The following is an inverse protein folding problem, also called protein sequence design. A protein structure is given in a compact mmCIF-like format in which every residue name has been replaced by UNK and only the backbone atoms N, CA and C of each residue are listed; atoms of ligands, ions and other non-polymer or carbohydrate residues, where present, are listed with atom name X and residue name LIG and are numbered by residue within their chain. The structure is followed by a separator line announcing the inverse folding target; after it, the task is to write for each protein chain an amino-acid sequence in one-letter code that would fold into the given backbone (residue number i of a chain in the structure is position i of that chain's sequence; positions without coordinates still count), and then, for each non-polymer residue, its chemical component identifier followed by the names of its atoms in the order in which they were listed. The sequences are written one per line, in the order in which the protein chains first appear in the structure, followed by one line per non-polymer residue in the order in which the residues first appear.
data_IF_022404173939
#
_entry.id   IF_022404173939
#
_cell.length_a   1.000
_cell.length_b   1.000
_cell.length_c   1.000
_cell.angle_alpha   90.00
_cell.angle_beta   90.00
_cell.angle_gamma   90.00
#
_symmetry.space_group_name_H-M   'P 1'
#
loop_
_entity.id
_entity.type
_entity.pdbx_description
1 polymer ?
#
# COMPACT_ATOMS: atom_id res chain seq x y z
N UNK A 1 -3.99 13.80 -2.77
CA UNK A 1 -4.75 12.90 -3.28
C UNK A 1 -6.25 13.14 -3.22
N UNK A 2 -6.93 12.88 -2.36
CA UNK A 2 -8.01 13.20 -3.25
C UNK A 2 -8.22 14.65 -3.71
N UNK A 3 -7.57 16.04 -3.82
CA UNK A 3 -7.89 17.13 -4.28
C UNK A 3 -7.93 16.19 -5.85
N UNK A 4 -6.80 16.12 -6.32
CA UNK A 4 -6.44 15.01 -7.81
C UNK A 4 -7.80 14.19 -8.22
N UNK A 5 -7.82 13.93 -7.31
CA UNK A 5 -9.48 12.67 -7.95
C UNK A 5 -10.57 13.65 -8.06
N UNK A 6 -10.54 14.51 -7.10
CA UNK A 6 -12.20 15.62 -7.38
C UNK A 6 -11.68 16.56 -8.56
N UNK A 7 -10.57 16.98 -9.03
CA UNK A 7 -10.37 17.54 -10.25
C UNK A 7 -10.48 16.30 -11.65
N UNK A 8 -10.39 15.27 -11.12
CA UNK A 8 -10.39 14.05 -12.22
C UNK A 8 -12.11 13.91 -12.11
N UNK A 9 -12.67 14.05 -11.44
CA UNK A 9 -14.38 13.86 -11.35
C UNK A 9 -14.63 15.18 -12.35
N UNK A 10 -14.09 16.37 -11.29
CA UNK A 10 -14.81 17.78 -12.27
C UNK A 10 -14.40 17.31 -13.86
N UNK A 11 -13.95 17.01 -14.71
CA UNK A 11 -13.03 17.25 -15.39
C UNK A 11 -13.97 16.09 -16.72
N UNK A 12 -14.85 14.62 -15.80
CA UNK A 12 -15.40 14.25 -16.39
C UNK A 12 -16.82 14.27 -16.48
N UNK A 13 -16.99 15.17 -15.75
CA UNK A 13 -18.43 15.75 -15.62
C UNK A 13 -18.87 17.11 -16.56
N UNK A 14 -17.71 17.81 -16.42
CA UNK A 14 -17.61 19.07 -17.32
C UNK A 14 -17.54 18.44 -19.19
N UNK A 15 -16.45 17.43 -19.25
CA UNK A 15 -15.85 16.85 -20.82
C UNK A 15 -16.38 15.70 -21.12
N UNK A 16 -17.39 15.34 -20.84
CA UNK A 16 -18.25 13.97 -20.74
C UNK A 16 -17.77 13.22 -22.34
N UNK A 17 -17.35 13.83 -23.62
CA UNK A 17 -16.61 13.16 -24.32
C UNK A 17 -15.00 12.85 -24.28
N UNK A 18 -14.92 12.92 -23.63
CA UNK A 18 -12.98 12.67 -23.31
C UNK A 18 -13.25 11.60 -22.79
N UNK A 19 -12.91 10.59 -22.89
CA UNK A 19 -12.91 9.46 -22.18
C UNK A 19 -11.84 8.27 -22.61
N UNK A 20 -11.05 8.63 -23.12
CA UNK A 20 -9.43 7.88 -23.14
C UNK A 20 -8.76 8.27 -22.20
N UNK A 21 -9.67 8.02 -20.83
CA UNK A 21 -8.30 7.91 -19.68
C UNK A 21 -7.98 9.72 -19.01
N UNK A 22 -6.97 9.73 -18.45
CA UNK A 22 -6.39 11.08 -17.74
C UNK A 22 -5.66 11.93 -18.65
N UNK A 23 -4.82 11.11 -19.84
CA UNK A 23 -4.07 11.74 -20.55
C UNK A 23 -4.98 13.07 -21.88
N UNK A 24 -5.53 12.39 -22.35
CA UNK A 24 -6.75 13.36 -22.90
C UNK A 24 -7.23 14.48 -22.61
N UNK A 25 -7.08 14.87 -20.76
CA UNK A 25 -7.25 16.01 -20.54
C UNK A 25 -6.12 17.56 -20.67
N UNK A 26 -4.89 16.58 -20.36
CA UNK A 26 -3.77 17.07 -20.63
C UNK A 26 -3.32 17.76 -22.35
N UNK A 27 -3.81 16.53 -23.69
CA UNK A 27 -3.34 16.89 -25.32
C UNK A 27 -4.85 17.76 -25.31
N UNK A 28 -5.76 17.95 -24.68
CA UNK A 28 -6.75 19.10 -25.54
C UNK A 28 -6.69 19.93 -24.79
N UNK A 29 -6.06 20.38 -23.01
CA UNK A 29 -5.77 21.27 -22.72
C UNK A 29 -4.48 22.15 -23.08
N UNK A 30 -3.61 21.04 -23.66
CA UNK A 30 -2.23 21.83 -23.69
C UNK A 30 -1.40 21.55 -25.34
N UNK A 31 -2.29 20.82 -26.03
CA UNK A 31 -1.89 20.31 -27.15
C UNK A 31 -0.92 18.70 -27.48
N UNK A 32 -0.52 18.26 -28.48
CA UNK A 32 -0.05 16.57 -29.03
C UNK A 32 1.20 16.62 -28.18
N UNK A 33 2.28 17.44 -28.01
CA UNK A 33 3.35 17.26 -27.23
C UNK A 33 3.41 17.11 -25.83
N UNK A 34 2.65 18.05 -24.86
CA UNK A 34 1.96 18.04 -23.66
C UNK A 34 1.33 16.30 -23.33
N UNK A 35 0.07 16.25 -24.02
CA UNK A 35 -0.27 14.67 -24.11
C UNK A 35 0.29 13.43 -24.29
N UNK A 36 1.35 13.64 -25.25
CA UNK A 36 2.12 12.37 -25.17
C UNK A 36 3.23 12.21 -24.11
N UNK A 37 3.58 13.33 -23.77
CA UNK A 37 4.73 13.80 -22.23
C UNK A 37 3.83 12.84 -21.44
N UNK A 38 2.66 13.68 -20.82
CA UNK A 38 1.66 12.88 -19.97
C UNK A 38 1.34 11.55 -19.76
N UNK A 39 0.69 10.81 -21.54
CA UNK A 39 0.75 9.74 -21.47
C UNK A 39 2.34 8.76 -21.80
N UNK A 40 3.26 9.22 -22.15
CA UNK A 40 4.52 8.49 -21.64
C UNK A 40 5.40 8.60 -20.18
N UNK A 41 5.04 9.45 -19.42
CA UNK A 41 5.04 9.44 -18.06
C UNK A 41 4.74 8.69 -17.42
N UNK A 42 2.69 8.34 -17.56
CA UNK A 42 2.24 7.46 -16.95
C UNK A 42 2.41 6.10 -17.02
N UNK A 43 2.67 5.96 -18.58
CA UNK A 43 3.06 4.51 -18.83
C UNK A 43 4.57 4.25 -18.03
N UNK A 44 5.40 4.49 -18.20
CA UNK A 44 6.36 4.89 -17.52
C UNK A 44 6.33 4.49 -15.69
N UNK A 45 6.05 5.13 -15.34
CA UNK A 45 5.45 4.68 -13.61
C UNK A 45 4.72 4.38 -13.42
N UNK A 46 3.95 3.53 -14.32
CA UNK A 46 3.37 1.99 -14.37
C UNK A 46 4.39 1.07 -14.68
N UNK A 47 4.96 0.46 -15.23
CA UNK A 47 6.16 0.02 -15.54
C UNK A 47 6.97 -0.05 -14.28
N UNK A 48 7.43 0.87 -13.73
CA UNK A 48 8.41 1.10 -12.52
C UNK A 48 7.59 0.57 -11.49
N UNK A 49 6.24 1.36 -11.00
CA UNK A 49 5.10 0.96 -9.81
C UNK A 49 5.18 -1.06 -9.91
N UNK A 50 4.89 -1.70 -11.51
CA UNK A 50 4.91 -3.14 -11.77
C UNK A 50 5.89 -3.93 -10.98
N UNK A 51 7.10 -3.36 -10.48
CA UNK A 51 8.12 -3.70 -10.59
C UNK A 51 8.06 -3.58 -8.76
N UNK A 52 7.63 -3.07 -8.25
CA UNK A 52 7.27 -2.87 -6.78
C UNK A 52 6.73 -4.05 -6.33
N UNK A 53 5.60 -4.84 -7.50
CA UNK A 53 4.67 -5.57 -6.78
C UNK A 53 5.52 -6.69 -6.83
N UNK A 54 6.87 -7.21 -7.63
CA UNK A 54 7.22 -8.52 -7.79
C UNK A 54 8.20 -8.14 -6.40
N UNK A 55 8.95 -6.99 -6.02
CA UNK A 55 9.65 -7.23 -4.96
C UNK A 55 9.19 -7.27 -3.62
N UNK A 56 7.77 -7.02 -3.70
CA UNK A 56 6.60 -7.33 -2.61
C UNK A 56 6.53 -8.80 -2.36
N UNK A 57 6.12 -9.14 -3.17
CA UNK A 57 5.85 -10.78 -3.37
C UNK A 57 7.28 -11.59 -2.86
N UNK A 58 8.17 -10.88 -3.24
CA UNK A 58 9.89 -11.64 -2.75
C UNK A 58 9.95 -11.95 -1.66
N UNK A 59 9.77 -10.50 -1.21
CA UNK A 59 10.20 -10.24 0.49
C UNK A 59 9.49 -10.91 0.73
N UNK A 60 8.10 -11.31 0.55
CA UNK A 60 7.20 -12.21 1.62
C UNK A 60 7.18 -12.95 1.26
N UNK A 61 8.09 -13.95 0.05
CA UNK A 61 8.83 -14.94 0.24
C UNK A 61 9.91 -15.52 0.80
N UNK A 62 10.83 -14.35 0.67
CA UNK A 62 11.91 -14.34 1.66
C UNK A 62 12.08 -14.40 3.41
N UNK A 63 9.92 -14.03 3.86
CA UNK A 63 9.86 -14.72 5.20
C UNK A 63 10.50 -16.16 5.82
N UNK A 64 10.05 -17.30 4.60
CA UNK A 64 9.95 -18.48 4.54
C UNK A 64 11.38 -18.81 3.57
N UNK A 65 12.44 -18.93 3.02
CA UNK A 65 13.27 -18.76 2.77
C UNK A 65 14.15 -17.80 2.17
N UNK A 66 15.50 -17.60 2.93
CA UNK A 66 16.40 -16.17 2.96
C UNK A 66 16.65 -16.35 1.75
N UNK A 67 16.92 -17.04 0.87
CA UNK A 67 17.49 -16.93 -0.74
C UNK A 67 16.78 -15.49 -1.26
N UNK A 68 15.51 -15.41 -1.15
CA UNK A 68 15.00 -14.50 -1.47
C UNK A 68 15.17 -13.06 -0.66
N UNK A 69 16.22 -12.91 0.21
CA UNK A 69 16.04 -11.80 0.86
C UNK A 69 15.17 -10.64 0.86
N UNK A 70 15.37 -9.35 1.02
CA UNK A 70 13.96 -8.17 0.76
C UNK A 70 13.29 -8.24 -0.39
N UNK A 71 13.64 -9.71 -1.42
CA UNK A 71 13.15 -9.41 -2.94
C UNK A 71 14.48 -8.24 -3.88
N UNK A 72 15.51 -7.99 -3.40
CA UNK A 72 16.14 -7.62 -4.45
C UNK A 72 17.67 -8.90 -4.31
N UNK A 73 17.26 -10.41 -4.14
CA UNK A 73 18.63 -10.98 -4.74
C UNK A 73 18.49 -11.49 -5.99
N UNK A 74 19.78 -11.80 -6.29
CA UNK A 74 19.78 -12.49 -7.88
C UNK A 74 18.67 -13.36 -8.17
N UNK A 75 18.10 -13.95 -6.91
CA UNK A 75 17.02 -15.51 -6.84
C UNK A 75 15.91 -14.86 -7.38
N UNK A 76 15.85 -13.45 -6.92
CA UNK A 76 14.27 -12.72 -6.10
C UNK A 76 14.27 -12.62 -8.06
N UNK A 77 15.22 -11.78 -8.68
CA UNK A 77 15.21 -11.04 -9.76
C UNK A 77 14.73 -12.49 -10.79
N UNK A 78 15.71 -13.78 -10.83
CA UNK A 78 15.51 -14.11 -12.09
C UNK A 78 13.53 -14.98 -12.07
N UNK A 79 13.82 -15.35 -10.26
CA UNK A 79 12.32 -15.80 -10.11
C UNK A 79 11.25 -14.72 -10.86
N UNK A 80 11.66 -13.65 -10.02
CA UNK A 80 10.56 -12.25 -10.63
C UNK A 80 10.48 -12.71 -12.47
N UNK A 81 11.28 -12.97 -12.79
CA UNK A 81 11.47 -12.97 -14.23
C UNK A 81 10.66 -14.04 -15.16
N UNK A 82 10.84 -15.20 -14.67
CA UNK A 82 9.97 -16.22 -14.88
C UNK A 82 8.40 -16.20 -14.48
N UNK A 83 7.99 -15.44 -13.84
CA UNK A 83 6.20 -15.39 -12.90
C UNK A 83 5.91 -14.46 -14.57
N UNK A 84 6.91 -13.51 -14.38
CA UNK A 84 6.77 -12.03 -15.17
C UNK A 84 5.85 -12.70 -16.44
N UNK A 85 7.16 -13.57 -17.39
CA UNK A 85 6.89 -13.77 -18.61
C UNK A 85 5.51 -14.83 -18.49
N UNK A 86 5.36 -15.78 -17.18
CA UNK A 86 4.23 -16.73 -17.42
C UNK A 86 3.01 -15.34 -17.40
N UNK A 87 2.83 -14.56 -16.28
CA UNK A 87 1.89 -13.70 -16.78
C UNK A 87 1.80 -13.00 -17.70
N UNK A 88 2.66 -12.69 -18.51
CA UNK A 88 2.55 -12.44 -20.21
C UNK A 88 1.85 -13.68 -20.78
N UNK A 89 2.15 -14.56 -20.81
CA UNK A 89 1.45 -15.44 -21.60
C UNK A 89 0.25 -15.53 -21.57
N UNK A 90 -0.25 -15.54 -20.30
CA UNK A 90 -1.66 -15.72 -19.45
C UNK A 90 -1.94 -14.68 -20.19
N UNK A 91 -1.59 -12.88 -20.25
CA UNK A 91 -2.76 -12.01 -20.90
C UNK A 91 -3.05 -12.70 -22.59
N UNK A 92 -1.54 -12.72 -23.05
CA UNK A 92 -2.12 -12.98 -24.77
C UNK A 92 -2.88 -14.36 -24.89
N UNK A 93 -2.95 -15.22 -24.02
CA UNK A 93 -4.06 -16.01 -23.71
C UNK A 93 -5.49 -15.73 -23.78
N UNK A 94 -5.63 -14.35 -23.47
CA UNK A 94 -6.97 -13.52 -23.44
C UNK A 94 -7.62 -13.80 -21.99
N UNK A 95 -7.49 -12.81 -21.41
CA UNK A 95 -8.26 -12.78 -19.62
C UNK A 95 -9.67 -12.53 -19.97
N UNK A 96 -10.14 -13.35 -20.26
CA UNK A 96 -11.62 -13.48 -20.67
C UNK A 96 -12.76 -13.07 -19.40
N UNK A 97 -11.89 -13.08 -18.35
CA UNK A 97 -12.83 -13.60 -17.42
C UNK A 97 -11.78 -12.10 -16.07
N UNK A 98 -11.58 -11.34 -16.48
CA UNK A 98 -11.12 -10.03 -15.53
C UNK A 98 -12.22 -9.61 -14.55
N UNK A 99 -13.01 -9.97 -14.46
CA UNK A 99 -14.49 -9.53 -13.34
C UNK A 99 -14.04 -10.52 -11.99
N UNK A 100 -14.24 -11.96 -12.45
CA UNK A 100 -14.29 -12.92 -11.34
C UNK A 100 -12.69 -12.66 -10.57
N UNK A 101 -11.63 -12.41 -11.96
CA UNK A 101 -10.52 -12.38 -11.18
C UNK A 101 -9.90 -11.29 -10.14
N UNK A 102 -10.72 -9.92 -10.43
CA UNK A 102 -10.56 -8.49 -9.69
C UNK A 102 -11.79 -9.00 -7.97
N UNK A 103 -12.82 -9.60 -8.18
CA UNK A 103 -13.82 -10.12 -7.10
C UNK A 103 -12.32 -11.05 -6.16
N UNK A 104 -12.05 -11.76 -6.64
CA UNK A 104 -11.48 -12.96 -5.33
C UNK A 104 -10.53 -12.18 -5.27
N UNK A 105 -9.14 -11.45 -5.67
CA UNK A 105 -8.25 -10.25 -5.08
C UNK A 105 -8.52 -9.32 -4.83
N UNK A 106 -9.92 -8.79 -4.20
CA UNK A 106 -10.33 -7.85 -3.52
C UNK A 106 -10.98 -8.44 -2.22
N UNK A 107 -11.74 -9.88 -2.80
CA UNK A 107 -11.23 -10.76 -1.09
C UNK A 107 -10.51 -11.28 -0.53
N UNK A 108 -8.92 -11.39 -1.20
CA UNK A 108 -7.96 -11.85 -1.06
C UNK A 108 -7.24 -10.46 -0.01
N UNK A 109 -7.60 -9.39 -0.58
CA UNK A 109 -7.35 -8.14 0.24
C UNK A 109 -8.10 -8.22 1.56
N UNK A 110 -9.64 -8.01 1.77
CA UNK A 110 -10.03 -7.66 2.68
C UNK A 110 -10.23 -8.40 3.86
N UNK A 111 -10.49 -9.83 3.33
CA UNK A 111 -10.44 -11.39 4.96
C UNK A 111 -9.01 -10.34 5.21
N UNK A 112 -7.54 -10.98 5.04
CA UNK A 112 -6.37 -10.69 5.74
C UNK A 112 -6.53 -8.96 6.32
N UNK A 113 -6.41 -8.30 5.83
CA UNK A 113 -7.05 -6.57 6.43
C UNK A 113 -7.93 -6.93 8.10
N UNK A 114 -9.00 -7.47 7.26
CA UNK A 114 -10.36 -7.45 8.65
C UNK A 114 -9.73 -8.42 9.21
N UNK A 115 -9.53 -9.59 9.53
CA UNK A 115 -9.05 -10.64 10.46
C UNK A 115 -7.60 -9.89 11.26
N UNK A 116 -6.72 -8.98 11.03
CA UNK A 116 -5.80 -8.59 11.56
C UNK A 116 -6.52 -7.32 12.23
N UNK A 117 -7.08 -6.58 11.42
CA UNK A 117 -7.77 -5.65 12.81
C UNK A 117 -8.68 -5.93 13.40
N UNK A 118 -9.30 -6.84 13.36
CA UNK A 118 -10.01 -7.91 14.23
C UNK A 118 -9.14 -8.31 15.66
N UNK A 119 -8.32 -9.24 15.32
CA UNK A 119 -7.40 -9.56 16.04
C UNK A 119 -6.35 -8.31 16.86
N UNK A 120 -5.65 -7.32 16.13
CA UNK A 120 -5.43 -6.64 17.09
C UNK A 120 -6.02 -5.65 17.99
N UNK A 121 -7.55 -4.94 17.90
CA UNK A 121 -8.62 -5.02 18.48
C UNK A 121 -8.51 -5.40 19.81
N UNK A 122 -8.59 -6.81 19.59
CA UNK A 122 -8.24 -7.54 21.09
C UNK A 122 -6.96 -7.60 21.44
N UNK A 123 -6.19 -7.42 21.04
CA UNK A 123 -4.49 -7.80 21.31
C UNK A 123 -4.32 -6.05 21.81
N UNK A 124 -5.06 -5.41 21.86
CA UNK A 124 -4.71 -3.80 21.96
C UNK A 124 -4.28 -3.31 23.25
N UNK A 125 -3.53 -2.58 23.46
CA UNK A 125 -2.54 -2.40 24.91
C UNK A 125 -2.96 -0.76 25.03
N UNK A 126 -3.55 -0.04 25.46
CA UNK A 126 -3.51 1.42 25.76
C UNK A 126 -2.40 2.25 26.45
N UNK A 127 -1.29 1.12 27.40
CA UNK A 127 0.07 2.17 27.58
C UNK A 127 0.74 1.86 26.49
N UNK A 128 0.69 0.74 26.04
CA UNK A 128 1.88 0.55 24.49
C UNK A 128 1.22 1.79 23.60
N UNK A 129 -0.07 1.95 23.62
CA UNK A 129 -0.14 2.95 22.44
C UNK A 129 -0.03 4.41 23.07
N UNK A 130 -0.08 4.85 24.37
CA UNK A 130 -0.09 6.13 24.52
C UNK A 130 1.14 6.50 24.51
N UNK A 131 2.45 5.37 25.42
CA UNK A 131 4.37 5.38 25.14
C UNK A 131 4.27 5.46 23.21
N UNK A 132 3.54 4.87 22.37
CA UNK A 132 3.81 4.97 20.96
C UNK A 132 3.18 6.12 20.37
N UNK A 133 2.42 6.58 21.19
CA UNK A 133 1.27 7.97 20.08
C UNK A 133 2.24 9.36 20.56
N UNK A 134 2.53 9.50 22.10
CA UNK A 134 2.80 10.75 22.67
C UNK A 134 4.47 10.94 22.65
N UNK A 135 4.82 9.51 22.55
CA UNK A 135 6.52 9.51 22.79
C UNK A 135 7.01 9.44 24.78
N UNK A 136 8.22 9.14 24.75
CA UNK A 136 8.03 8.91 25.84
C UNK A 136 8.02 10.41 26.71
N UNK A 137 7.52 10.95 27.73
CA UNK A 137 7.99 11.89 28.40
C UNK A 137 8.91 12.19 28.80
N UNK A 138 9.39 13.00 28.78
CA UNK A 138 11.10 13.46 29.40
C UNK A 138 11.42 12.68 30.26
N UNK A 139 12.79 12.05 30.53
CA UNK A 139 12.95 10.93 31.02
C UNK A 139 12.73 10.94 32.76
N UNK A 140 12.64 12.58 33.37
CA UNK A 140 12.24 12.76 34.95
C UNK A 140 11.00 12.02 35.36
N UNK A 141 9.82 11.58 34.43
CA UNK A 141 8.97 11.05 34.32
C UNK A 141 8.76 9.88 34.54
N UNK A 142 9.80 8.79 33.92
CA UNK A 142 10.00 7.87 33.88
C UNK A 142 9.51 6.90 35.37
N UNK A 143 9.87 7.73 36.47
CA UNK A 143 10.02 6.81 38.00
C UNK A 143 8.15 6.90 38.14
N UNK A 144 7.40 7.27 37.66
CA UNK A 144 5.87 7.62 38.04
C UNK A 144 5.02 6.66 37.16
N UNK A 145 5.73 5.60 36.53
CA UNK A 145 5.41 5.04 35.64
C UNK A 145 5.50 3.87 36.27
N UNK A 146 4.52 2.94 36.77
CA UNK A 146 5.02 1.31 37.49
C UNK A 146 4.62 0.19 35.94
N UNK A 147 5.58 0.86 35.03
CA UNK A 147 5.44 -0.37 33.98
C UNK A 147 5.73 -1.75 34.58
N UNK A 148 4.67 -2.51 33.68
CA UNK A 148 5.01 -4.08 34.03
C UNK A 148 6.25 -5.05 34.31
N UNK A 149 6.38 -5.81 35.20
CA UNK A 149 7.68 -6.30 35.39
C UNK A 149 8.90 -6.75 33.64
N UNK A 150 8.01 -6.97 32.83
CA UNK A 150 8.61 -7.15 31.77
C UNK A 150 9.67 -5.48 30.54
N UNK A 151 9.04 -4.42 31.14
CA UNK A 151 9.37 -3.73 30.75
C UNK A 151 10.51 -2.99 31.76
N UNK A 152 11.04 -2.99 32.34
CA UNK A 152 12.41 -2.26 32.60
C UNK A 152 13.29 -2.01 31.90
N UNK A 153 13.62 -2.96 30.70
CA UNK A 153 14.73 -2.48 29.51
C UNK A 153 14.31 -1.13 28.87
N UNK A 154 12.87 -0.71 28.80
CA UNK A 154 12.73 0.40 27.85
C UNK A 154 13.37 1.41 28.23
N UNK A 155 13.38 2.02 29.83
CA UNK A 155 14.31 3.22 30.56
C UNK A 155 15.67 3.08 29.99
N UNK A 156 16.13 1.99 29.76
CA UNK A 156 17.92 1.80 28.99
C UNK A 156 17.78 2.81 28.01
N UNK A 157 16.98 2.53 26.82
CA UNK A 157 16.44 2.65 25.56
C UNK A 157 16.00 4.32 25.20
N UNK A 158 15.38 4.78 26.44
CA UNK A 158 15.02 5.85 26.32
C UNK A 158 15.90 7.05 26.27
N UNK A 159 16.82 6.09 27.32
CA UNK A 159 17.80 7.47 28.07
C UNK A 159 19.29 7.21 27.41
N UNK A 160 19.23 6.24 25.54
CA UNK A 160 20.48 6.63 25.00
C UNK A 160 20.40 8.21 24.53
N UNK A 161 21.78 8.31 24.55
CA UNK A 161 22.07 9.75 23.99
C UNK A 161 22.01 10.42 22.38
N UNK A 162 21.90 9.27 21.75
CA UNK A 162 22.32 9.26 20.25
C UNK A 162 20.91 9.62 19.34
N UNK A 163 20.15 9.93 19.58
CA UNK A 163 18.62 10.45 19.44
C UNK A 163 19.00 11.47 18.37
N UNK A 164 19.42 11.64 17.24
CA UNK A 164 19.60 12.66 16.11
C UNK A 164 18.10 12.99 15.75
N UNK A 165 17.49 13.96 16.27
CA UNK A 165 15.88 14.01 16.09
C UNK A 165 16.19 14.52 14.30
N UNK A 166 15.70 13.50 13.74
CA UNK A 166 15.27 13.51 12.08
C UNK A 166 14.11 15.25 12.27
N UNK A 167 14.99 15.88 11.12
CA UNK A 167 14.22 17.35 10.91
C UNK A 167 12.79 17.27 10.97
N UNK A 168 12.23 18.13 11.29
CA UNK A 168 10.29 17.81 11.02
C UNK A 168 10.35 17.93 9.49
N UNK A 169 10.94 18.88 8.73
CA UNK A 169 11.15 18.27 7.46
C UNK A 169 11.22 17.59 6.49
N UNK A 170 12.55 16.30 7.04
CA UNK A 170 12.69 14.99 6.74
C UNK A 170 11.50 13.96 6.65
N UNK A 171 11.00 14.39 8.15
CA UNK A 171 9.72 13.02 8.23
C UNK A 171 8.57 13.81 7.76
N UNK A 172 8.26 15.08 7.31
CA UNK A 172 7.11 15.43 6.53
C UNK A 172 7.67 15.04 5.11
N UNK A 173 8.72 15.16 4.29
CA UNK A 173 9.11 14.85 3.20
C UNK A 173 8.76 13.46 2.84
N UNK A 174 9.42 12.53 4.01
CA UNK A 174 9.45 11.22 3.71
C UNK A 174 7.69 10.20 3.90
N UNK A 175 7.21 10.79 4.89
CA UNK A 175 5.67 10.51 4.97
C UNK A 175 5.06 11.01 3.47
N UNK A 176 5.40 12.20 3.22
CA UNK A 176 4.68 12.40 1.75
C UNK A 176 4.92 11.01 0.85
N UNK A 177 6.37 10.82 0.70
CA UNK A 177 6.50 10.17 -0.52
C UNK A 177 6.09 8.85 -0.12
N UNK A 178 5.54 8.15 0.82
CA UNK A 178 5.18 6.94 1.28
C UNK A 178 3.39 7.06 0.94
N UNK A 179 3.21 8.33 1.56
CA UNK A 179 1.54 8.75 1.45
C UNK A 179 1.34 8.47 0.12
N UNK A 180 2.04 9.45 -0.94
CA UNK A 180 1.60 9.21 -2.38
C UNK A 180 1.80 7.91 -3.36
N UNK A 181 2.46 7.17 -2.73
CA UNK A 181 2.61 5.57 -3.31
C UNK A 181 1.44 5.14 -3.00
N UNK A 182 0.90 5.01 -2.02
CA UNK A 182 0.07 4.27 -0.90
C UNK A 182 -1.14 4.71 -1.52
N UNK A 183 -1.63 6.27 -2.34
CA UNK A 183 -3.00 6.46 -2.86
C UNK A 183 -2.67 6.35 -4.39
N UNK A 184 -1.35 6.11 -4.70
CA UNK A 184 -1.45 5.42 -6.41
C UNK A 184 -2.50 4.79 -7.05
N UNK A 185 -3.00 5.08 -8.01
CA UNK A 185 -4.01 4.04 -8.20
C UNK A 185 -5.32 5.13 -8.42
N UNK A 186 -5.59 6.24 -7.71
CA UNK A 186 -6.80 6.91 -7.24
C UNK A 186 -7.80 7.39 -8.75
N UNK A 187 -7.20 7.58 -9.68
CA UNK A 187 -7.50 7.80 -10.95
C UNK A 187 -8.15 6.39 -11.62
N UNK A 188 -8.25 5.25 -11.67
CA UNK A 188 -8.59 3.78 -11.60
C UNK A 188 -9.91 3.98 -12.28
N UNK A 189 -10.44 4.42 -11.03
CA UNK A 189 -12.03 4.66 -11.65
C UNK A 189 -12.72 5.56 -12.63
N UNK A 190 -11.42 6.59 -12.48
CA UNK A 190 -11.87 7.23 -14.20
C UNK A 190 -11.31 7.01 -15.09
N UNK A 191 -10.25 6.28 -15.56
CA UNK A 191 -9.53 5.31 -16.48
C UNK A 191 -11.26 4.64 -17.13
N UNK A 192 -11.70 3.79 -16.22
CA UNK A 192 -12.66 3.33 -16.55
C UNK A 192 -13.83 3.88 -16.74
N UNK A 193 -13.96 5.33 -17.25
CA UNK A 193 -15.15 5.91 -16.63
C UNK A 193 -16.31 5.58 -17.97
N UNK A 194 -15.25 4.96 -19.45
CA UNK A 194 -16.36 4.82 -20.32
C UNK A 194 -17.45 3.93 -20.26
N UNK A 195 -16.88 2.76 -19.26
CA UNK A 195 -17.99 1.67 -18.46
C UNK A 195 -18.88 2.37 -17.86
N UNK A 196 -19.07 3.08 -17.36
CA UNK A 196 -19.68 3.60 -16.07
C UNK A 196 -21.11 4.24 -16.49
N UNK A 197 -22.08 3.18 -15.86
CA UNK A 197 -23.67 3.74 -16.63
C UNK A 197 -23.82 5.06 -15.75
N UNK A 198 -23.58 5.77 -15.06
CA UNK A 198 -23.19 7.50 -14.58
C UNK A 198 -22.39 7.82 -14.16
N UNK A 199 -21.96 9.21 -14.59
CA UNK A 199 -20.45 10.00 -14.84
C UNK A 199 -20.46 10.15 -13.11
N UNK A 200 -21.62 10.30 -12.14
CA UNK A 200 -21.74 10.80 -11.15
C UNK A 200 -20.89 9.85 -10.50
N UNK A 201 -21.57 8.69 -10.53
CA UNK A 201 -20.31 7.10 -9.80
C UNK A 201 -19.67 7.12 -9.82
N UNK A 202 -18.12 7.76 -10.78
CA UNK A 202 -17.26 7.59 -10.80
C UNK A 202 -16.58 8.64 -9.43
N UNK A 203 -16.73 9.67 -9.46
CA UNK A 203 -16.46 10.53 -8.46
C UNK A 203 -16.98 9.92 -6.76
N UNK A 204 -18.18 9.46 -6.75
CA UNK A 204 -18.83 9.36 -5.84
C UNK A 204 -17.74 7.60 -5.22
N UNK A 205 -17.86 6.70 -6.11
CA UNK A 205 -16.68 5.84 -6.05
C UNK A 205 -15.44 6.11 -5.48
N UNK A 206 -14.73 7.28 -5.94
CA UNK A 206 -13.17 7.61 -6.04
C UNK A 206 -13.17 8.18 -4.30
N UNK A 207 -13.98 9.12 -3.63
CA UNK A 207 -14.19 9.54 -2.58
C UNK A 207 -14.76 8.37 -2.00
N UNK A 208 -15.40 7.74 -1.74
CA UNK A 208 -15.57 6.60 -0.71
C UNK A 208 -14.52 5.39 -0.70
N UNK A 209 -13.64 5.30 -2.13
CA UNK A 209 -12.60 4.77 -2.35
C UNK A 209 -11.37 4.98 -0.90
N UNK A 210 -11.56 6.60 -1.53
CA UNK A 210 -10.41 6.87 -0.67
C UNK A 210 -10.25 7.40 0.36
N UNK A 211 -11.69 7.39 0.85
CA UNK A 211 -11.66 7.45 2.60
C UNK A 211 -12.08 5.89 2.94
N UNK A 212 -12.46 4.74 2.80
CA UNK A 212 -12.15 3.69 3.39
C UNK A 212 -10.90 2.97 3.00
N UNK A 213 -10.58 3.07 2.26
CA UNK A 213 -8.53 2.65 2.32
C UNK A 213 -7.62 3.65 3.34
N UNK A 214 -8.14 5.17 3.48
CA UNK A 214 -7.72 6.21 4.50
C UNK A 214 -8.05 5.58 6.10
N UNK A 215 -8.91 5.07 5.75
CA UNK A 215 -9.80 4.82 7.76
C UNK A 215 -8.84 3.28 7.56
N UNK A 216 -8.89 2.43 6.47
CA UNK A 216 -8.35 1.32 6.39
C UNK A 216 -6.66 1.50 7.12
N UNK A 217 -5.68 2.19 6.54
CA UNK A 217 -4.98 2.04 6.69
C UNK A 217 -4.18 2.88 7.93
N UNK A 218 -5.35 4.08 8.49
CA UNK A 218 -5.29 4.75 10.03
C UNK A 218 -5.08 3.47 10.66
N UNK A 219 -6.24 2.53 10.80
CA UNK A 219 -6.53 1.74 12.17
C UNK A 219 -5.83 0.48 11.87
N UNK A 220 -5.18 0.61 11.18
CA UNK A 220 -4.04 -0.87 10.73
C UNK A 220 -3.00 -0.23 11.75
N UNK A 221 -2.42 0.89 10.87
CA UNK A 221 -0.99 1.89 11.91
C UNK A 221 -1.21 2.04 13.23
N UNK A 222 -2.73 2.37 14.03
CA UNK A 222 -2.96 3.24 15.08
C UNK A 222 -3.24 1.50 16.06
N UNK A 223 -3.58 0.76 15.54
CA UNK A 223 -3.56 -0.59 16.00
C UNK A 223 -2.75 -1.02 16.11
N UNK A 224 -1.68 -1.00 15.52
CA UNK A 224 0.21 -1.70 15.41
C UNK A 224 0.74 -0.83 16.73
N UNK A 225 -0.12 0.05 16.58
CA UNK A 225 0.95 1.06 17.76
C UNK A 225 0.55 0.51 19.37
N UNK A 226 -0.98 0.11 19.07
CA UNK A 226 -1.23 -0.79 20.45
C UNK A 226 -0.32 -1.88 20.74
N UNK A 227 0.26 -2.79 19.97
CA UNK A 227 0.30 -4.11 20.21
C UNK A 227 2.13 -4.16 20.29
N UNK A 228 3.00 -3.40 19.56
CA UNK A 228 4.27 -3.58 19.83
C UNK A 228 4.92 -2.35 19.92
N UNK A 229 6.22 -1.95 20.35
CA UNK A 229 6.57 -0.78 20.31
C UNK A 229 7.70 -0.23 19.44
N UNK A 230 7.50 1.34 19.01
CA UNK A 230 8.05 1.52 17.68
C UNK A 230 9.51 1.21 17.83
N UNK A 231 10.56 0.44 18.11
CA UNK A 231 11.60 0.13 18.10
C UNK A 231 11.10 -1.34 17.38
N UNK A 232 10.56 -2.21 17.87
CA UNK A 232 10.23 -3.26 17.91
C UNK A 232 9.30 -3.12 16.17
N UNK A 233 8.19 -2.44 15.98
CA UNK A 233 7.85 -2.01 14.63
C UNK A 233 9.08 -1.71 13.20
N UNK A 234 9.86 -0.95 13.95
CA UNK A 234 10.50 -0.61 13.15
C UNK A 234 12.03 -1.91 12.79
N UNK A 235 12.26 -2.63 13.85
CA UNK A 235 12.97 -3.99 13.32
C UNK A 235 12.14 -4.74 12.43
N UNK A 236 10.54 -5.02 12.28
CA UNK A 236 9.85 -6.33 11.38
C UNK A 236 10.31 -5.60 9.97
N UNK A 237 10.53 -7.18 9.53
CA UNK A 237 10.87 -6.94 7.93
C UNK A 237 9.88 -6.20 6.96
N UNK A 238 9.83 -5.88 6.29
CA UNK A 238 8.81 -5.29 5.09
C UNK A 238 8.47 -6.27 4.37
N UNK A 239 6.75 -6.79 4.39
CA UNK A 239 5.97 -5.56 4.71
C UNK A 239 5.58 -6.41 6.27
N UNK A 240 4.98 -5.24 7.14
CA UNK A 240 5.62 -5.91 8.26
C UNK A 240 4.30 -5.85 8.99
N UNK A 241 2.70 -6.20 8.16
CA UNK A 241 1.41 -6.82 8.75
C UNK A 241 2.00 -8.45 9.09
N UNK A 242 2.28 -9.10 8.53
CA UNK A 242 2.61 -11.05 8.35
C UNK A 242 3.30 -10.51 10.15
N UNK A 243 4.47 -9.81 10.55
CA UNK A 243 5.45 -9.97 11.39
C UNK A 243 4.49 -9.44 12.79
N UNK A 244 3.26 -8.71 12.58
CA UNK A 244 2.73 -7.81 13.98
C UNK A 244 1.80 -9.32 14.34
N UNK A 245 1.49 -9.16 13.11
CA UNK A 245 0.16 -10.58 13.48
C UNK A 245 1.00 -11.80 13.95
N UNK A 246 2.29 -12.29 13.65
CA UNK A 246 2.88 -12.78 14.02
C UNK A 246 3.44 -12.99 15.56
N UNK A 247 3.53 -11.52 16.19
CA UNK A 247 3.44 -11.52 17.46
C UNK A 247 2.45 -12.05 18.52
N UNK A 248 1.03 -11.75 17.53
CA UNK A 248 -0.03 -12.58 18.37
C UNK A 248 -0.31 -13.65 18.09
N UNK A 249 -0.44 -14.31 16.94
CA UNK A 249 -1.17 -15.31 16.21
C UNK A 249 0.18 -17.28 16.11
N UNK A 250 1.25 -16.09 16.20
CA UNK A 250 2.42 -17.12 15.78
C UNK A 250 2.27 -17.28 14.61
N UNK A 251 3.38 -17.82 13.62
CA UNK A 251 3.46 -18.51 12.66
C UNK A 251 2.37 -18.75 11.59
N UNK A 252 1.21 -18.92 11.97
CA UNK A 252 -0.05 -19.39 11.38
C UNK A 252 -0.49 -17.95 10.81
N UNK A 253 -0.67 -16.59 11.75
CA UNK A 253 -0.98 -15.22 11.30
C UNK A 253 0.03 -15.02 10.20
N UNK A 254 1.19 -15.01 10.93
CA UNK A 254 2.07 -14.58 9.22
C UNK A 254 1.87 -15.51 8.03
N UNK A 255 1.59 -16.67 7.82
CA UNK A 255 1.40 -17.49 6.62
C UNK A 255 0.13 -16.63 5.89
N UNK A 256 -0.91 -16.79 6.80
CA UNK A 256 -2.11 -16.39 6.29
C UNK A 256 -1.92 -14.42 5.75
N UNK A 257 -1.47 -14.02 6.19
CA UNK A 257 -0.95 -12.86 5.57
C UNK A 257 -0.65 -12.77 4.40
N UNK A 258 0.74 -13.42 4.48
CA UNK A 258 1.68 -13.64 3.69
C UNK A 258 1.36 -14.42 2.40
N UNK A 259 -0.12 -14.84 2.38
CA UNK A 259 -0.87 -15.87 0.96
C UNK A 259 -1.72 -14.71 0.71
N UNK A 260 -2.35 -14.13 1.56
CA UNK A 260 -3.37 -13.21 1.36
C UNK A 260 -2.70 -11.89 0.35
N UNK A 261 -1.73 -11.44 1.08
CA UNK A 261 -0.98 -10.63 -0.23
C UNK A 261 -0.23 -10.82 -1.16
N UNK A 262 0.06 -12.08 -1.29
CA UNK A 262 0.21 -12.34 -2.79
C UNK A 262 -0.50 -12.57 -3.88
N UNK A 263 -1.33 -13.23 -3.37
CA UNK A 263 -2.59 -13.40 -4.26
C UNK A 263 -3.17 -11.76 -4.72
N UNK A 264 -3.22 -10.67 -3.54
CA UNK A 264 -3.45 -9.52 -3.73
C UNK A 264 -2.86 -8.83 -4.66
N UNK A 265 -1.41 -8.80 -4.50
CA UNK A 265 -0.88 -8.00 -5.20
C UNK A 265 -0.15 -8.91 -6.60
N UNK A 266 -0.51 -9.97 -6.80
CA UNK A 266 -0.44 -10.27 -8.18
C UNK A 266 -1.55 -9.96 -8.69
N UNK A 267 -2.92 -10.22 -8.39
CA UNK A 267 -4.33 -9.12 -8.93
C UNK A 267 -3.50 -8.05 -9.27
N UNK A 268 -3.19 -7.32 -8.40
CA UNK A 268 -3.00 -5.66 -8.61
C UNK A 268 -2.07 -5.58 -9.75
N UNK A 269 -1.13 -6.52 -10.08
CA UNK A 269 -0.23 -6.19 -10.93
C UNK A 269 -0.86 -6.84 -12.44
N UNK A 270 -1.91 -7.84 -12.24
CA UNK A 270 -2.61 -7.88 -13.55
C UNK A 270 -3.39 -6.40 -13.88
N UNK A 271 -4.57 -6.34 -13.11
CA UNK A 271 -5.26 -4.86 -13.50
C UNK A 271 -4.29 -3.63 -13.72
N UNK A 272 -2.75 -3.40 -13.32
CA UNK A 272 -2.46 -2.44 -13.53
C UNK A 272 -1.47 -2.56 -14.90
N UNK A 273 -1.36 -3.48 -15.45
CA UNK A 273 -0.57 -4.26 -16.84
C UNK A 273 -1.16 -4.15 -17.69
N UNK A 274 -2.72 -4.05 -17.62
CA UNK A 274 -3.98 -4.24 -18.32
C UNK A 274 -4.05 -2.36 -18.60
N UNK A 275 -4.11 -1.84 -17.34
CA UNK A 275 -4.09 -0.35 -17.30
C UNK A 275 -3.20 0.39 -18.28
N UNK A 276 -1.64 -0.36 -17.89
CA UNK A 276 -0.88 0.17 -19.17
C UNK A 276 -1.06 0.08 -20.29
N UNK A 277 -1.74 -1.06 -20.75
CA UNK A 277 -2.23 -1.41 -21.99
C UNK A 277 -3.04 -0.49 -22.88
N UNK A 278 -3.80 0.34 -21.82
CA UNK A 278 -4.96 0.88 -22.30
C UNK A 278 -4.66 2.37 -22.17
N UNK A 279 -3.67 2.74 -22.08
CA UNK A 279 -3.31 4.15 -21.96
C UNK A 279 -2.34 4.19 -23.77
N UNK A 280 -1.83 3.32 -24.49
CA UNK A 280 -1.53 3.49 -26.21
C UNK A 280 -2.55 3.32 -26.86
N UNK A 281 -3.85 3.56 -26.34
CA UNK A 281 -5.34 3.21 -27.81
C UNK A 281 -6.22 4.65 -27.09
#
# INVERSE_FOLDING_TARGET
MLTLALVFQTLAIRKPHLDSGIFIYAKEGFGNYLGFTSALGFWAGTCIGNVSYFVLIKSTLGTFSPIFGDGNTLYAILTASVVLWCFHILVLRGVKEAAIINTVVTWAKIIPIGVFIAVLMFAFNADIFTVNFWGVPDIRDIHSYTLSEGYHDLVHYIAAPDNEHESLFSQVRNTMLVTVFVFLGIEGASVYSRLAKKRSHIGTATVFGFIGVLCILCLVTLLSYGVLLRPELAALRQPSMAGVLETIVGRPGMIFISIGLVISVLGAYLSWSLLAAEVLY
#
